data_IF_157599244936
#
_entry.id   IF_157599244936
#
_cell.length_a   1.000
_cell.length_b   1.000
_cell.length_c   1.000
_cell.angle_alpha   90.00
_cell.angle_beta   90.00
_cell.angle_gamma   90.00
#
_symmetry.space_group_name_H-M   'P 1'
#
loop_
_entity.id
_entity.type
_entity.pdbx_description
1 polymer ?
#
# COMPACT_ATOMS: atom_id res chain seq x y z
N UNK A 1 -10.16 2.10 -9.83
CA UNK A 1 -10.71 1.84 -8.67
C UNK A 1 -12.50 1.13 -9.03
N UNK A 2 -12.91 0.58 -10.18
CA UNK A 2 -14.24 0.55 -10.37
C UNK A 2 -14.68 -0.40 -9.07
N UNK A 3 -13.45 -1.09 -8.64
CA UNK A 3 -13.87 -2.34 -7.63
C UNK A 3 -15.02 -3.53 -7.71
N UNK A 4 -15.54 -4.18 -8.87
CA UNK A 4 -16.08 -4.86 -8.91
C UNK A 4 -15.95 -6.72 -8.65
N UNK A 5 -14.96 -6.98 -8.95
CA UNK A 5 -14.56 -8.11 -8.13
C UNK A 5 -13.52 -7.87 -6.88
N UNK A 6 -12.86 -8.99 -6.47
CA UNK A 6 -12.20 -8.70 -5.20
C UNK A 6 -10.62 -8.21 -4.89
N UNK A 7 -10.57 -7.42 -3.99
CA UNK A 7 -8.93 -6.89 -4.24
C UNK A 7 -8.05 -8.09 -4.01
N UNK A 8 -7.36 -7.67 -5.05
CA UNK A 8 -5.49 -8.56 -5.01
C UNK A 8 -4.41 -7.62 -4.80
N UNK A 9 -3.83 -7.99 -4.08
CA UNK A 9 -2.42 -7.55 -3.64
C UNK A 9 -1.54 -8.22 -3.52
N UNK A 10 -0.66 -8.71 -4.59
CA UNK A 10 -0.01 -9.64 -5.05
C UNK A 10 1.18 -10.14 -3.89
N UNK A 11 1.53 -9.64 -2.89
CA UNK A 11 2.48 -10.06 -2.10
C UNK A 11 1.62 -10.34 -0.40
N UNK A 12 0.43 -10.45 -0.62
CA UNK A 12 -0.64 -10.40 0.42
C UNK A 12 -1.37 -11.51 0.07
N UNK A 13 -2.61 -11.18 -0.76
CA UNK A 13 -3.80 -12.04 -0.88
C UNK A 13 -4.01 -12.90 -2.42
N UNK A 14 -2.06 -13.35 -3.34
CA UNK A 14 -2.65 -13.34 -4.15
C UNK A 14 -3.46 -14.81 -4.41
N UNK A 15 -2.95 -15.89 -3.70
CA UNK A 15 -3.47 -17.02 -3.93
C UNK A 15 -4.96 -17.10 -3.31
N UNK A 16 -5.43 -16.71 -2.61
CA UNK A 16 -7.14 -16.66 -2.48
C UNK A 16 -7.71 -16.46 -3.73
N UNK A 17 -7.84 -15.37 -4.75
CA UNK A 17 -8.45 -15.49 -5.87
C UNK A 17 -8.35 -15.55 -7.52
N UNK A 18 -7.30 -16.29 -7.46
CA UNK A 18 -6.99 -17.27 -8.68
C UNK A 18 -7.89 -17.88 -9.84
N UNK A 19 -8.80 -18.08 -8.50
CA UNK A 19 -10.39 -18.44 -9.25
C UNK A 19 -11.27 -17.64 -9.84
N UNK A 20 -11.26 -16.62 -9.47
CA UNK A 20 -11.49 -15.27 -9.86
C UNK A 20 -11.74 -14.77 -11.04
N UNK A 21 -12.54 -14.62 -12.09
CA UNK A 21 -12.88 -14.26 -13.43
C UNK A 21 -12.53 -12.46 -13.09
N UNK A 22 -12.91 -11.79 -12.42
CA UNK A 22 -12.97 -10.79 -12.46
C UNK A 22 -12.21 -10.11 -10.90
N UNK A 23 -10.95 -9.43 -10.90
CA UNK A 23 -10.36 -9.16 -9.82
C UNK A 23 -9.96 -7.89 -9.91
N UNK A 24 -9.95 -7.50 -8.73
CA UNK A 24 -9.43 -5.53 -8.95
C UNK A 24 -7.84 -5.07 -7.81
N UNK A 25 -7.39 -4.46 -9.00
CA UNK A 25 -6.01 -4.26 -8.27
C UNK A 25 -5.79 -3.14 -7.67
N UNK A 26 -6.84 -2.89 -6.84
CA UNK A 26 -7.19 -1.32 -5.92
C UNK A 26 -6.60 -0.21 -6.93
N UNK A 27 -5.24 0.72 -6.41
CA UNK A 27 -4.67 1.62 -6.56
C UNK A 27 -3.65 1.74 -6.44
N UNK A 28 -2.54 2.50 -7.32
CA UNK A 28 -1.45 2.29 -7.06
C UNK A 28 -0.78 3.28 -5.63
N UNK A 29 -0.89 3.45 -5.07
CA UNK A 29 -0.85 3.88 -3.82
C UNK A 29 -1.47 2.50 -2.59
N UNK A 30 -2.60 1.76 -3.38
CA UNK A 30 -2.62 0.91 -2.42
C UNK A 30 -1.77 -0.31 -2.63
N UNK A 31 -1.19 -0.60 -3.83
CA UNK A 31 0.06 -1.39 -4.34
C UNK A 31 1.15 -1.08 -3.76
N UNK A 32 1.28 0.25 -3.34
CA UNK A 32 2.64 0.27 -2.65
C UNK A 32 2.55 0.32 -1.50
N UNK A 33 0.77 0.32 -0.50
CA UNK A 33 1.32 0.25 0.73
C UNK A 33 0.36 -0.76 1.47
N UNK A 34 -0.40 -1.51 1.27
CA UNK A 34 -1.09 -2.17 1.55
C UNK A 34 -0.44 -3.20 2.01
N UNK A 35 0.57 -3.86 1.29
CA UNK A 35 2.00 -4.74 1.89
C UNK A 35 2.74 -4.33 3.46
N UNK A 36 2.55 -3.26 3.31
CA UNK A 36 3.17 -2.71 4.52
C UNK A 36 2.22 -2.59 5.78
N UNK A 37 1.37 -2.05 5.75
CA UNK A 37 -0.13 -2.54 6.44
C UNK A 37 -0.06 -3.91 7.37
N UNK A 38 -0.11 -5.02 5.90
CA UNK A 38 0.06 -6.13 6.50
C UNK A 38 0.99 -6.49 7.04
N UNK A 39 2.32 -6.67 6.90
CA UNK A 39 3.58 -6.61 7.50
C UNK A 39 3.50 -6.47 8.99
N UNK A 40 2.67 -4.87 9.48
CA UNK A 40 2.62 -4.80 10.70
C UNK A 40 1.08 -5.48 11.17
N UNK A 41 0.32 -6.21 10.18
CA UNK A 41 -0.87 -6.70 11.09
C UNK A 41 -0.60 -8.27 11.45
N UNK A 42 0.27 -8.67 10.57
CA UNK A 42 0.77 -9.76 10.59
C UNK A 42 1.52 -9.94 11.94
N UNK A 43 1.79 -9.48 13.04
CA UNK A 43 3.18 -9.09 14.28
C UNK A 43 1.93 -8.59 15.02
N UNK A 44 1.39 -7.40 15.10
CA UNK A 44 0.53 -7.03 15.82
C UNK A 44 -0.95 -6.26 15.63
N UNK A 45 -2.07 -6.10 15.86
CA UNK A 45 -3.51 -5.87 15.70
C UNK A 45 -3.10 -3.94 15.42
N UNK A 46 -3.70 -3.68 13.90
CA UNK A 46 -3.46 -2.66 13.65
C UNK A 46 -5.19 -1.94 13.98
N UNK A 47 -5.41 -1.17 14.87
CA UNK A 47 -6.22 0.02 15.29
C UNK A 47 -6.45 0.91 13.59
N UNK A 48 -5.39 1.14 13.38
CA UNK A 48 -5.99 2.29 12.33
C UNK A 48 -4.61 2.57 11.07
N UNK A 49 -5.19 2.20 10.31
CA UNK A 49 -3.91 2.54 8.81
C UNK A 49 -4.09 4.00 8.50
N UNK A 50 -3.17 4.92 7.83
CA UNK A 50 -3.33 5.66 6.88
C UNK A 50 -2.13 6.14 6.05
N UNK A 51 -2.10 6.03 4.48
CA UNK A 51 -1.54 6.18 3.59
C UNK A 51 -1.54 7.37 3.09
N UNK A 52 -0.38 8.07 2.90
CA UNK A 52 -0.27 9.45 2.27
C UNK A 52 0.49 9.39 0.76
N UNK A 53 0.02 8.83 -0.41
CA UNK A 53 0.88 8.75 -1.48
C UNK A 53 0.92 10.21 -2.62
N UNK A 54 1.85 10.20 -2.84
CA UNK A 54 2.61 11.71 -3.30
C UNK A 54 3.10 11.38 -4.45
N UNK A 55 2.85 12.10 -5.56
CA UNK A 55 3.02 11.67 -7.06
C UNK A 55 3.44 12.62 -8.00
N UNK A 56 4.18 12.55 -8.97
CA UNK A 56 3.99 13.75 -10.08
C UNK A 56 2.81 13.84 -10.68
N UNK A 57 2.66 15.23 -10.33
CA UNK A 57 1.60 15.65 -11.65
C UNK A 57 1.52 15.12 -12.90
N UNK A 58 2.70 14.84 -13.68
CA UNK A 58 3.49 14.41 -15.04
C UNK A 58 2.38 13.10 -15.15
N UNK A 59 2.70 12.11 -14.26
CA UNK A 59 1.88 10.87 -14.19
C UNK A 59 0.47 10.70 -14.14
N UNK A 60 -0.07 11.43 -13.35
CA UNK A 60 -1.38 11.79 -13.30
C UNK A 60 -2.45 12.39 -13.99
N UNK A 61 -3.02 10.86 -14.85
CA UNK A 61 -3.62 10.98 -16.56
C UNK A 61 -4.94 11.99 -15.99
N UNK A 62 -5.60 12.17 -17.08
CA UNK A 62 -7.02 12.09 -16.94
C UNK A 62 -8.01 11.35 -16.31
N UNK A 63 -7.51 10.24 -16.61
CA UNK A 63 -8.36 9.23 -15.75
C UNK A 63 -8.03 9.11 -14.33
N UNK A 64 -7.08 9.11 -13.72
CA UNK A 64 -6.78 9.55 -11.71
C UNK A 64 -7.57 10.91 -11.72
N UNK A 65 -7.10 12.15 -12.59
CA UNK A 65 -7.98 12.76 -12.12
C UNK A 65 -9.28 12.70 -12.31
N UNK A 66 -10.38 12.26 -12.77
CA UNK A 66 -11.55 12.10 -12.89
C UNK A 66 -12.48 10.96 -11.51
N UNK A 67 -11.15 10.47 -10.89
CA UNK A 67 -11.78 8.89 -10.12
C UNK A 67 -11.01 9.71 -8.51
N UNK A 68 -10.47 10.69 -8.38
CA UNK A 68 -9.78 10.91 -7.32
C UNK A 68 -10.94 10.49 -5.73
N UNK A 69 -11.73 10.40 -5.79
CA UNK A 69 -12.40 10.21 -4.68
C UNK A 69 -12.67 8.51 -4.19
N UNK A 70 -12.56 7.78 -5.29
CA UNK A 70 -12.72 6.53 -5.56
C UNK A 70 -11.55 5.74 -5.43
N UNK A 71 -10.42 6.63 -5.86
CA UNK A 71 -9.00 6.76 -5.33
C UNK A 71 -8.92 6.37 -3.56
N UNK A 72 -9.43 7.22 -2.84
CA UNK A 72 -9.07 7.46 -1.81
C UNK A 72 -10.01 6.26 -1.14
N UNK A 73 -11.46 6.26 -1.65
CA UNK A 73 -12.51 5.01 -0.83
C UNK A 73 -11.73 3.78 -1.21
N UNK A 74 -11.59 3.06 -2.49
CA UNK A 74 -11.18 2.09 -2.37
C UNK A 74 -9.78 2.05 -2.15
N UNK A 75 -9.06 2.78 -1.86
CA UNK A 75 -7.98 2.42 -1.39
C UNK A 75 -7.82 2.36 0.50
N UNK A 76 -9.00 3.38 1.09
CA UNK A 76 -8.99 2.77 2.25
C UNK A 76 -9.69 1.75 2.58
N UNK A 77 -10.47 1.15 1.91
CA UNK A 77 -11.27 0.07 1.24
C UNK A 77 -10.67 -1.15 1.70
N UNK A 78 -9.35 -1.39 1.17
CA UNK A 78 -8.38 -2.48 0.98
C UNK A 78 -7.49 -2.32 2.21
N UNK A 79 -7.13 -1.23 2.29
CA UNK A 79 -6.35 -1.37 3.85
C UNK A 79 -7.09 -1.53 4.71
N UNK A 80 -8.21 -1.72 4.97
CA UNK A 80 -8.89 -2.71 5.69
C UNK A 80 -9.02 -4.10 5.84
N UNK A 81 -9.74 -4.85 3.97
CA UNK A 81 -10.14 -6.09 3.92
C UNK A 81 -8.48 -6.56 3.54
N UNK A 82 -7.67 -6.00 3.17
CA UNK A 82 -6.30 -6.82 2.91
C UNK A 82 -5.32 -6.52 3.30
N UNK A 83 -4.88 -5.28 4.06
CA UNK A 83 -4.15 -4.44 5.50
C UNK A 83 -4.61 -5.46 6.45
N UNK A 84 -5.76 -5.66 6.78
CA UNK A 84 -6.18 -6.03 7.97
C UNK A 84 -6.13 -5.24 8.92
N UNK A 85 -6.11 -3.73 8.40
CA UNK A 85 -6.76 -2.56 9.42
C UNK A 85 -7.95 -2.89 9.76
N UNK A 86 -8.12 -2.17 11.25
CA UNK A 86 -9.59 -2.17 11.69
C UNK A 86 -10.15 -1.05 11.04
N UNK A 87 -9.34 -0.09 10.98
CA UNK A 87 -9.56 1.17 9.98
C UNK A 87 -8.34 1.54 9.24
N UNK A 88 -9.12 2.55 7.98
CA UNK A 88 -8.37 2.77 6.98
C UNK A 88 -8.63 4.32 6.39
N UNK A 89 -7.78 4.99 5.97
CA UNK A 89 -7.62 5.67 5.58
C UNK A 89 -6.31 6.19 4.51
N UNK A 90 -7.01 7.37 3.39
CA UNK A 90 -5.98 6.92 2.35
C UNK A 90 -6.05 8.85 1.76
N UNK A 91 -4.38 9.36 1.35
CA UNK A 91 -5.06 10.33 0.63
C UNK A 91 -3.64 10.53 -0.52
N UNK A 92 -4.32 11.06 -1.45
CA UNK A 92 -3.81 11.17 -2.52
C UNK A 92 -2.79 12.69 -2.95
N UNK A 93 -1.96 13.37 -3.06
CA UNK A 93 -1.57 14.73 -3.16
C UNK A 93 -0.69 14.48 -4.93
N UNK A 94 -1.15 15.40 -5.76
CA UNK A 94 -0.06 15.86 -7.08
C UNK A 94 0.67 16.88 -6.74
N UNK A 95 1.96 16.38 -7.28
CA UNK A 95 2.95 17.47 -7.00
C UNK A 95 3.60 18.17 -8.06
N UNK A 96 2.99 19.05 -8.68
CA UNK A 96 3.81 19.71 -10.21
C UNK A 96 5.68 20.14 -9.96
N UNK A 97 6.19 19.73 -9.10
CA UNK A 97 7.87 20.16 -9.40
C UNK A 97 8.47 19.82 -10.22
N UNK A 98 9.44 20.32 -10.64
CA UNK A 98 10.47 20.35 -11.93
C UNK A 98 12.02 20.05 -11.09
N UNK A 99 12.67 18.64 -11.44
CA UNK A 99 12.49 17.86 -12.27
C UNK A 99 11.04 16.96 -11.60
N UNK A 100 10.41 16.18 -12.03
CA UNK A 100 9.02 15.60 -11.48
C UNK A 100 9.60 14.96 -10.33
N UNK A 101 9.02 14.57 -8.75
CA UNK A 101 8.98 14.42 -8.25
C UNK A 101 9.07 12.23 -8.19
N UNK A 102 9.64 11.65 -7.80
CA UNK A 102 9.82 9.77 -7.35
C UNK A 102 8.62 9.80 -6.95
N UNK A 103 7.71 9.09 -7.11
CA UNK A 103 6.70 8.42 -6.09
C UNK A 103 7.39 8.28 -4.69
N UNK A 104 6.10 8.66 -3.84
CA UNK A 104 6.20 8.69 -2.63
C UNK A 104 5.48 8.37 -1.78
N UNK A 105 5.72 7.13 -0.81
CA UNK A 105 4.10 7.01 -0.29
C UNK A 105 4.57 6.71 1.23
N UNK A 106 4.00 7.27 2.53
CA UNK A 106 4.25 7.04 4.20
C UNK A 106 3.16 6.04 4.38
N UNK A 107 3.51 5.40 4.78
CA UNK A 107 2.15 4.37 5.69
C UNK A 107 2.30 4.55 7.31
N UNK A 108 1.29 4.86 8.01
CA UNK A 108 1.21 4.81 9.47
C UNK A 108 0.62 3.93 9.97
N UNK A 109 0.86 3.52 10.81
CA UNK A 109 0.47 1.96 11.83
C UNK A 109 0.03 2.36 13.31
N UNK A 110 -1.42 2.91 13.68
CA UNK A 110 -1.69 3.10 15.45
C UNK A 110 -1.92 1.35 15.68
N UNK A 111 -0.90 0.68 16.62
CA UNK A 111 -0.83 -0.05 17.28
C UNK A 111 -0.49 -0.37 18.68
N UNK A 112 -1.28 -1.34 19.01
CA UNK A 112 -0.78 -1.65 20.79
C UNK A 112 0.58 -2.51 21.17
N UNK A 113 0.69 -2.82 22.25
CA UNK A 113 2.06 -3.22 22.27
C UNK A 113 3.06 -4.02 21.68
N UNK A 114 4.02 -4.42 21.10
CA UNK A 114 4.41 -4.90 20.63
C UNK A 114 5.93 -4.86 19.95
N UNK A 115 6.44 -6.24 20.02
CA UNK A 115 7.92 -6.19 19.86
C UNK A 115 8.50 -5.09 18.90
N UNK A 116 9.02 -4.43 18.64
CA UNK A 116 9.52 -3.26 17.69
C UNK A 116 10.46 -3.99 16.68
N UNK A 117 11.32 -4.94 17.14
CA UNK A 117 12.60 -5.37 16.63
C UNK A 117 11.30 -6.55 15.24
N UNK A 118 10.19 -7.11 15.73
CA UNK A 118 9.74 -8.33 15.03
C UNK A 118 8.68 -7.17 13.81
N UNK A 119 7.83 -6.10 14.13
CA UNK A 119 7.88 -5.03 13.46
C UNK A 119 8.69 -4.62 11.77
N UNK A 120 10.13 -4.53 12.38
CA UNK A 120 10.92 -4.01 11.59
C UNK A 120 10.98 -4.71 10.72
N UNK A 121 11.81 -5.97 11.22
CA UNK A 121 11.79 -7.52 10.32
C UNK A 121 10.80 -7.95 9.56
N UNK A 122 9.60 -7.77 10.05
CA UNK A 122 8.49 -8.32 8.93
C UNK A 122 7.70 -7.07 7.64
N UNK A 123 8.29 -5.68 8.03
CA UNK A 123 8.30 -4.80 7.28
C UNK A 123 9.11 -5.32 5.54
N UNK A 124 10.90 -5.47 6.19
CA UNK A 124 11.83 -5.29 5.50
C UNK A 124 11.75 -6.61 5.10
N UNK A 125 11.12 -8.27 5.20
CA UNK A 125 10.84 -8.46 4.76
C UNK A 125 9.72 -8.35 3.13
N UNK A 126 8.46 -8.12 3.78
CA UNK A 126 7.23 -7.44 2.32
C UNK A 126 8.30 -6.52 1.50
N UNK A 127 8.83 -5.61 2.02
CA UNK A 127 9.46 -4.91 1.35
C UNK A 127 10.32 -5.59 0.27
N UNK A 128 11.23 -6.74 0.58
CA UNK A 128 11.54 -7.50 -0.56
C UNK A 128 10.83 -8.20 -1.10
N UNK A 129 9.72 -8.91 -0.80
CA UNK A 129 8.66 -9.22 -1.87
C UNK A 129 8.34 -8.51 -2.50
N UNK A 130 7.85 -7.44 -2.33
CA UNK A 130 7.16 -6.53 -3.02
C UNK A 130 8.61 -6.11 -4.43
N UNK A 131 9.76 -5.99 -4.10
CA UNK A 131 10.82 -5.89 -4.72
C UNK A 131 11.15 -7.08 -5.61
N UNK A 132 10.91 -7.96 -5.35
CA UNK A 132 10.90 -9.21 -6.20
C UNK A 132 10.39 -8.72 -7.41
N UNK A 133 8.93 -7.98 -7.98
CA UNK A 133 8.08 -8.15 -9.27
C UNK A 133 8.41 -5.93 -9.39
N UNK A 134 9.07 -5.49 -8.58
CA UNK A 134 9.08 -3.92 -9.10
C UNK A 134 10.20 -3.50 -7.84
N UNK A 135 11.28 -3.78 -8.90
CA UNK A 135 12.76 -3.53 -7.92
C UNK A 135 12.91 -2.45 -8.06
N UNK A 136 12.05 -1.22 -8.05
CA UNK A 136 12.80 0.71 -7.64
C UNK A 136 11.62 0.63 -6.49
N UNK A 137 11.20 -0.19 -5.83
CA UNK A 137 10.29 -0.17 -4.14
C UNK A 137 11.19 -0.24 -2.87
N UNK A 138 11.50 0.53 -2.43
CA UNK A 138 12.23 0.57 -1.16
C UNK A 138 11.86 1.50 -0.12
N UNK A 139 12.50 1.27 1.31
CA UNK A 139 12.37 2.04 2.02
C UNK A 139 13.54 2.94 1.31
N UNK A 140 12.83 4.25 2.01
CA UNK A 140 13.18 5.44 1.74
C UNK A 140 14.00 6.11 3.06
N UNK A 141 13.77 5.55 4.28
CA UNK A 141 14.22 5.97 5.33
C UNK A 141 14.28 4.62 6.78
N UNK A 142 14.88 4.47 7.49
CA UNK A 142 14.37 3.16 8.36
C UNK A 142 12.82 3.77 9.29
N UNK A 143 12.49 2.56 9.73
CA UNK A 143 11.44 2.01 10.01
C UNK A 143 11.12 2.84 11.42
N UNK A 144 10.15 4.18 11.51
CA UNK A 144 10.52 4.97 12.41
C UNK A 144 9.20 4.53 13.69
N UNK A 145 9.58 4.00 14.81
CA UNK A 145 8.33 3.96 15.94
C UNK A 145 8.44 4.48 17.33
N UNK A 146 7.52 5.18 17.27
CA UNK A 146 7.52 6.31 18.05
C UNK A 146 5.90 6.54 19.20
N UNK A 147 6.00 6.43 20.64
CA UNK A 147 4.80 6.40 21.24
C UNK A 147 3.44 7.06 20.98
N UNK A 148 2.32 6.94 20.98
CA UNK A 148 1.74 8.05 20.87
C UNK A 148 0.97 8.12 22.29
N UNK A 149 0.58 9.45 22.51
CA UNK A 149 -0.46 9.63 23.83
C UNK A 149 -2.09 10.10 22.98
N UNK A 150 -2.93 8.75 23.72
CA UNK A 150 -3.98 8.56 23.52
C UNK A 150 -5.20 9.75 23.76
N UNK A 151 -4.68 10.98 23.91
CA UNK A 151 -5.44 11.90 23.95
C UNK A 151 -5.80 12.88 22.51
N UNK A 152 -4.03 12.58 22.00
CA UNK A 152 -4.28 12.94 20.74
C UNK A 152 -5.10 12.60 19.50
N UNK A 153 -5.22 11.55 19.92
CA UNK A 153 -6.01 10.15 19.15
C UNK A 153 -7.57 10.55 19.11
N UNK A 154 -8.20 10.67 20.43
CA UNK A 154 -9.65 11.36 20.53
C UNK A 154 -10.33 11.94 19.15
N UNK A 155 -9.51 12.61 18.77
CA UNK A 155 -10.60 13.57 17.26
C UNK A 155 -10.94 12.61 16.11
N UNK A 156 -9.92 12.07 16.33
CA UNK A 156 -9.32 10.75 15.12
C UNK A 156 -10.31 9.57 15.44
N UNK A 157 -10.18 9.12 16.81
CA UNK A 157 -10.80 7.38 17.04
C UNK A 157 -11.50 7.30 18.01
N UNK A 158 -11.98 8.25 18.82
CA UNK A 158 -12.54 8.50 19.72
C UNK A 158 -12.54 7.18 20.81
N UNK A 159 -13.56 6.61 21.59
CA UNK A 159 -13.19 5.41 21.85
C UNK A 159 -12.51 4.44 21.53
N UNK A 160 -12.29 4.32 20.25
CA UNK A 160 -11.13 3.24 19.71
C UNK A 160 -9.86 3.76 19.65
N UNK A 161 -9.26 4.53 20.24
CA UNK A 161 -7.95 5.07 20.59
C UNK A 161 -7.77 4.36 21.95
N UNK A 162 -8.45 3.52 22.50
CA UNK A 162 -8.22 3.04 24.02
C UNK A 162 -7.36 1.68 23.36
N UNK A 163 -5.70 1.84 24.19
CA UNK A 163 -4.99 0.57 24.08
C UNK A 163 -3.77 0.63 22.86
N UNK A 164 -3.64 1.64 21.92
CA UNK A 164 -3.06 2.41 21.39
C UNK A 164 -1.79 2.60 21.94
N UNK A 165 -0.48 2.44 21.24
CA UNK A 165 0.57 2.45 22.24
C UNK A 165 1.70 3.35 21.81
N UNK A 166 1.71 2.70 19.86
CA UNK A 166 2.72 3.07 19.55
C UNK A 166 2.13 3.48 17.99
N UNK A 167 3.16 4.67 17.16
CA UNK A 167 2.72 4.69 15.69
C UNK A 167 4.17 4.21 14.60
N UNK A 168 3.57 3.13 14.19
CA UNK A 168 4.86 2.48 13.16
C UNK A 168 4.44 4.05 11.67
N UNK A 169 5.90 4.16 11.48
CA UNK A 169 6.02 5.12 10.24
C UNK A 169 6.60 4.48 9.32
N UNK A 170 6.30 4.26 8.31
CA UNK A 170 6.70 3.94 7.30
C UNK A 170 7.39 4.68 6.16
N UNK A 171 8.47 4.84 5.51
CA UNK A 171 8.51 5.60 4.30
C UNK A 171 8.82 5.00 2.89
N UNK A 172 8.59 5.08 1.97
CA UNK A 172 8.70 4.41 0.70
C UNK A 172 9.27 5.30 -0.55
N UNK A 173 9.97 5.24 -1.25
CA UNK A 173 10.04 5.39 -2.50
C UNK A 173 9.88 4.69 -3.40
N UNK A 174 9.57 4.72 -4.81
CA UNK A 174 8.74 3.44 -5.63
C UNK A 174 9.65 4.54 -7.12
N UNK A 175 10.71 3.64 -7.59
CA UNK A 175 11.11 4.02 -8.96
C UNK A 175 10.69 3.12 -9.84
N UNK A 176 10.41 3.78 -11.01
CA UNK A 176 10.08 3.32 -12.47
C UNK A 176 11.06 2.45 -12.91
N UNK A 177 10.74 1.30 -13.82
CA UNK A 177 12.00 0.63 -14.91
C UNK A 177 12.01 1.34 -15.77
N UNK A 178 10.77 2.45 -16.04
CA UNK A 178 10.66 3.49 -17.00
C UNK A 178 10.75 3.26 -18.36
N UNK A 179 9.94 1.74 -18.40
CA UNK A 179 9.38 0.91 -19.71
C UNK A 179 8.46 2.10 -20.88
N UNK A 180 8.01 2.75 -20.15
CA UNK A 180 7.51 4.08 -20.99
C UNK A 180 7.31 5.81 -20.59
N UNK A 181 6.80 5.67 -19.29
CA UNK A 181 7.24 7.13 -18.94
C UNK A 181 8.34 7.02 -17.69
N UNK A 182 8.95 8.23 -17.99
CA UNK A 182 10.64 8.37 -17.32
C UNK A 182 10.06 7.96 -15.47
N UNK A 183 11.60 7.10 -14.94
CA UNK A 183 11.48 6.43 -13.87
C UNK A 183 10.84 6.94 -12.48
N UNK A 184 10.45 8.13 -12.69
CA UNK A 184 9.84 9.29 -11.25
C UNK A 184 8.74 8.49 -11.58
N UNK A 185 7.81 7.68 -12.64
CA UNK A 185 6.63 7.75 -12.65
C UNK A 185 6.40 6.35 -11.76
N UNK A 186 7.29 5.93 -10.82
CA UNK A 186 6.68 4.62 -10.46
C UNK A 186 5.63 4.27 -9.73
N UNK A 187 4.04 4.64 -9.82
CA UNK A 187 3.03 5.15 -9.04
C UNK A 187 2.47 4.22 -10.45
N UNK A 188 2.60 4.56 -12.00
CA UNK A 188 2.46 3.49 -13.28
C UNK A 188 2.78 2.11 -13.00
N UNK A 189 4.49 2.09 -12.94
CA UNK A 189 5.45 0.67 -12.40
C UNK A 189 4.42 -0.30 -11.18
N UNK A 190 4.46 0.69 -10.18
CA UNK A 190 3.45 -0.59 -9.05
C UNK A 190 2.55 -1.20 -9.80
N UNK A 191 1.49 -0.89 -10.58
CA UNK A 191 0.71 -1.27 -10.60
C UNK A 191 0.30 -2.24 -11.78
N UNK A 192 1.64 -1.79 -13.17
CA UNK A 192 1.32 -2.64 -13.88
C UNK A 192 1.91 -4.11 -13.64
N UNK A 193 3.65 -3.60 -13.03
CA UNK A 193 3.75 -5.15 -12.39
C UNK A 193 3.61 -5.70 -11.67
N UNK A 194 2.15 -5.37 -10.65
CA UNK A 194 1.02 -6.44 -9.78
C UNK A 194 0.14 -6.86 -10.96
N UNK A 195 0.21 -5.97 -11.61
CA UNK A 195 -1.24 -6.69 -12.62
C UNK A 195 -0.48 -8.12 -13.50
N UNK A 196 0.61 -7.94 -14.31
CA UNK A 196 1.77 -8.60 -15.12
C UNK A 196 2.09 -9.83 -14.09
N UNK A 197 2.16 -9.50 -12.80
CA UNK A 197 2.11 -10.90 -11.58
C UNK A 197 1.24 -11.51 -11.11
N UNK A 198 -0.45 -10.88 -11.12
CA UNK A 198 -1.02 -11.64 -10.89
C UNK A 198 -1.24 -12.45 -12.11
N UNK A 199 -1.48 -11.91 -13.35
CA UNK A 199 -1.81 -12.31 -14.89
C UNK A 199 -0.57 -13.43 -15.20
N UNK A 200 -0.01 -13.97 -14.82
CA UNK A 200 1.26 -14.69 -14.95
C UNK A 200 0.83 -15.88 -13.53
N UNK A 201 0.65 -15.81 -12.93
CA UNK A 201 0.16 -16.91 -11.84
C UNK A 201 -1.01 -17.35 -12.18
N UNK A 202 -2.27 -16.78 -12.67
CA UNK A 202 -3.58 -17.00 -13.48
C UNK A 202 -3.22 -17.77 -14.07
N UNK A 203 -2.57 -17.25 -15.44
CA UNK A 203 -2.12 -18.61 -16.33
C UNK A 203 -1.33 -19.44 -16.01
N UNK A 204 0.00 -19.50 -15.32
CA UNK A 204 0.44 -20.57 -14.83
C UNK A 204 -0.03 -21.98 -13.48
N UNK A 205 -1.42 -21.30 -13.52
CA UNK A 205 -2.47 -22.29 -12.65
C UNK A 205 -3.39 -22.59 -13.73
N UNK A 206 -3.62 -22.49 -14.86
CA UNK A 206 -4.60 -23.03 -15.77
C UNK A 206 -4.20 -23.93 -16.52
N UNK A 207 -2.37 -23.69 -16.94
CA UNK A 207 -1.26 -23.93 -17.68
C UNK A 207 -0.90 -25.48 -16.45
N UNK A 208 -0.95 -25.48 -15.85
CA UNK A 208 -0.62 -26.71 -14.68
C UNK A 208 -2.01 -27.77 -13.65
N UNK A 209 -3.17 -27.10 -14.45
CA UNK A 209 -4.13 -27.80 -13.62
C UNK A 209 -4.77 -28.22 -12.42
N UNK A 210 -3.67 -27.19 -11.39
CA UNK A 210 -3.62 -27.33 -10.02
C UNK A 210 -4.78 -25.99 -9.74
#
# INVERSE_FOLDING_TARGET
>A
PAALGPFVVPAVNLEEHLDKHDINMVTCGGQATIPIVAAVARVVPVRYAEIVASVASRSAGPGTRANIDEFTETTAQAIEQVGGAARGKAIIILNPADPPPIMRDTVYCLTGEAEHGKIRASIIEMVAAVSQYVPGYRLKQDVQITPVEPEMLAPLLGKDAAGIRWKVTTFLEVEGAADYLPAYAGNLDIMTSAALRVGELVAARDIIGV
#
